data_IF_576685317642
#
_entry.id   IF_576685317642
#
_cell.length_a   1.000
_cell.length_b   1.000
_cell.length_c   1.000
_cell.angle_alpha   90.00
_cell.angle_beta   90.00
_cell.angle_gamma   90.00
#
_symmetry.space_group_name_H-M   'P 1'
#
loop_
_entity.id
_entity.type
_entity.pdbx_description
1 polymer ?
#
# COMPACT_ATOMS: atom_id res chain seq x y z
N UNK A 1 1.66 14.01 -8.03
CA UNK A 1 1.35 15.03 -7.40
C UNK A 1 0.34 15.21 -6.26
N UNK A 2 0.52 16.54 -6.03
CA UNK A 2 -1.40 16.83 -4.92
C UNK A 2 -0.90 16.22 -3.38
N UNK A 3 -1.67 15.78 -2.83
CA UNK A 3 -1.90 15.42 -1.63
C UNK A 3 -1.10 13.98 -1.11
N UNK A 4 -0.96 13.21 -2.21
CA UNK A 4 0.26 12.08 -2.19
C UNK A 4 1.75 12.59 -2.05
N UNK A 5 2.13 13.31 -2.75
CA UNK A 5 3.18 14.03 -2.89
C UNK A 5 3.60 14.95 -1.41
N UNK A 6 3.06 15.44 -1.21
CA UNK A 6 3.03 16.66 0.41
C UNK A 6 2.92 15.72 1.28
N UNK A 7 1.97 14.47 1.46
CA UNK A 7 1.90 13.54 2.70
C UNK A 7 3.24 12.81 2.77
N UNK A 8 4.05 12.23 1.44
CA UNK A 8 5.23 11.67 1.69
C UNK A 8 6.72 12.49 1.99
N UNK A 9 6.17 13.63 1.46
CA UNK A 9 7.16 14.95 1.92
C UNK A 9 7.20 15.10 3.70
N UNK A 10 5.98 15.42 3.94
CA UNK A 10 5.84 15.98 5.45
C UNK A 10 6.58 14.69 6.02
N UNK A 11 5.93 13.42 5.64
CA UNK A 11 6.76 12.30 6.71
C UNK A 11 7.80 12.33 6.81
N UNK A 12 8.77 12.26 5.43
CA UNK A 12 9.89 12.26 5.52
C UNK A 12 10.65 13.79 6.14
N UNK A 13 10.16 14.87 5.98
CA UNK A 13 10.64 15.88 6.76
C UNK A 13 10.72 16.04 8.58
N UNK A 14 9.42 15.35 8.89
CA UNK A 14 9.00 15.14 10.20
C UNK A 14 10.07 14.16 10.73
N UNK A 15 11.55 13.14 10.10
CA UNK A 15 11.92 12.17 10.36
C UNK A 15 11.51 11.34 10.74
N UNK A 16 10.08 10.93 9.87
CA UNK A 16 9.09 9.42 9.63
C UNK A 16 9.77 8.68 8.69
N UNK A 17 8.95 7.44 8.73
CA UNK A 17 8.95 6.40 7.49
C UNK A 17 7.82 6.99 6.74
N UNK A 18 7.85 6.26 4.61
CA UNK A 18 6.55 6.42 3.82
C UNK A 18 6.92 5.30 3.37
N UNK A 19 5.68 5.05 3.10
CA UNK A 19 5.99 3.72 1.94
C UNK A 19 4.56 4.45 0.57
N UNK A 20 5.15 4.18 -0.81
CA UNK A 20 4.68 4.71 -1.88
C UNK A 20 4.24 3.56 -2.44
N UNK A 21 3.08 3.44 -3.10
CA UNK A 21 2.42 2.07 -3.60
C UNK A 21 2.56 2.84 -5.54
N UNK A 22 2.82 2.34 -6.35
CA UNK A 22 3.13 2.36 -7.37
C UNK A 22 2.14 1.88 -8.58
N UNK A 23 1.08 2.89 -9.26
CA UNK A 23 0.87 2.72 -10.47
C UNK A 23 1.19 1.35 -12.15
N UNK A 24 2.32 1.67 -11.70
CA UNK A 24 3.53 1.61 -12.92
C UNK A 24 4.50 0.35 -12.41
N UNK A 25 5.72 0.08 -13.19
CA UNK A 25 6.48 -1.01 -12.54
C UNK A 25 7.29 0.04 -11.82
N UNK A 26 8.33 -0.73 -10.49
CA UNK A 26 8.97 0.05 -9.41
C UNK A 26 10.16 0.55 -10.26
N UNK A 27 10.78 0.22 -10.79
CA UNK A 27 11.22 1.19 -11.87
C UNK A 27 11.29 2.47 -12.65
N UNK A 28 9.79 2.87 -12.52
CA UNK A 28 9.45 3.70 -13.58
C UNK A 28 8.36 4.43 -12.44
N UNK A 29 9.06 6.07 -12.06
CA UNK A 29 8.75 7.02 -11.82
C UNK A 29 7.64 7.96 -12.53
N UNK A 30 6.44 7.87 -12.25
CA UNK A 30 4.99 8.93 -12.12
C UNK A 30 4.83 9.26 -11.47
N UNK A 31 4.67 10.53 -11.36
CA UNK A 31 4.58 11.94 -12.14
C UNK A 31 6.32 11.62 -12.12
N UNK A 32 6.99 12.56 -13.44
CA UNK A 32 8.57 12.44 -13.99
C UNK A 32 9.26 13.31 -12.29
N UNK A 33 8.09 13.85 -12.06
CA UNK A 33 8.56 15.90 -11.31
C UNK A 33 8.85 14.86 -9.51
N UNK A 34 8.16 14.00 -9.61
CA UNK A 34 8.67 12.73 -8.15
C UNK A 34 9.85 12.18 -8.05
N UNK A 35 11.03 12.64 -8.73
CA UNK A 35 11.86 11.59 -9.19
C UNK A 35 12.66 12.33 -7.44
N UNK A 36 12.96 13.16 -7.33
CA UNK A 36 13.66 13.49 -6.10
C UNK A 36 12.66 12.66 -5.05
N UNK A 37 12.12 13.03 -4.90
CA UNK A 37 10.79 12.61 -3.67
C UNK A 37 10.86 11.31 -3.61
N UNK A 38 10.80 10.53 -5.27
CA UNK A 38 11.25 8.75 -5.03
C UNK A 38 12.70 8.26 -4.44
N UNK A 39 13.45 9.53 -4.35
CA UNK A 39 14.80 9.15 -4.28
C UNK A 39 15.20 8.99 -2.60
N UNK A 40 14.63 9.95 -2.05
CA UNK A 40 13.79 10.41 -0.57
C UNK A 40 13.53 9.30 0.28
N UNK A 41 12.46 8.85 -0.72
CA UNK A 41 11.72 7.56 0.25
C UNK A 41 12.33 6.19 0.00
N UNK A 42 13.36 6.09 -1.20
CA UNK A 42 14.17 4.88 -0.84
C UNK A 42 14.82 5.25 0.38
N UNK A 43 15.79 6.22 0.50
CA UNK A 43 16.30 6.08 2.01
C UNK A 43 16.04 5.78 3.41
N UNK A 44 14.45 5.99 3.26
CA UNK A 44 14.02 6.46 4.60
C UNK A 44 12.33 5.69 4.60
N UNK A 45 12.21 4.80 3.89
CA UNK A 45 11.02 4.24 3.32
C UNK A 45 10.72 2.73 2.62
N UNK A 46 9.82 2.82 1.71
CA UNK A 46 9.57 1.94 0.71
C UNK A 46 8.92 2.52 -0.61
N UNK A 47 9.26 1.67 -1.12
CA UNK A 47 8.56 1.60 -2.88
C UNK A 47 8.05 0.34 -3.21
N UNK A 48 6.95 -0.26 -3.34
CA UNK A 48 5.78 -1.23 -3.71
C UNK A 48 5.41 -1.04 -4.89
N UNK A 49 5.74 -2.08 -5.96
CA UNK A 49 4.78 -2.11 -6.76
C UNK A 49 4.02 -3.56 -7.00
N UNK A 50 2.89 -3.50 -7.85
CA UNK A 50 2.13 -5.22 -7.76
C UNK A 50 2.17 -5.12 -9.57
N UNK A 51 3.26 -4.33 -10.29
CA UNK A 51 3.68 -4.31 -11.78
C UNK A 51 5.10 -4.86 -11.96
N UNK A 52 4.93 -5.46 -13.14
CA UNK A 52 6.38 -5.80 -13.81
C UNK A 52 7.38 -5.02 -13.72
N UNK A 53 8.69 -4.94 -13.78
CA UNK A 53 9.56 -4.06 -14.07
C UNK A 53 9.42 -3.45 -15.42
N UNK A 54 9.67 -2.14 -15.83
CA UNK A 54 9.37 -1.43 -16.99
C UNK A 54 7.89 -0.98 -17.47
N UNK A 55 7.31 -1.50 -16.38
CA UNK A 55 5.49 -1.16 -16.55
C UNK A 55 5.40 0.15 -16.92
N UNK A 56 4.47 0.64 -18.07
CA UNK A 56 4.67 2.05 -18.23
C UNK A 56 3.27 2.46 -17.35
N UNK A 57 2.64 4.05 -16.86
CA UNK A 57 1.95 4.41 -16.68
C UNK A 57 0.38 4.35 -17.28
N UNK A 58 -0.52 3.05 -16.91
CA UNK A 58 -1.86 3.17 -17.26
C UNK A 58 -2.77 3.68 -16.59
N UNK A 59 -3.69 4.58 -17.13
CA UNK A 59 -4.90 5.58 -15.78
C UNK A 59 -5.70 4.55 -15.42
N UNK A 60 -6.07 3.03 -16.01
CA UNK A 60 -6.98 2.25 -15.18
C UNK A 60 -6.02 1.85 -13.83
N UNK A 61 -4.32 1.85 -13.72
CA UNK A 61 -3.45 0.61 -12.95
C UNK A 61 -3.44 2.03 -11.26
N UNK A 62 -3.48 3.18 -11.58
CA UNK A 62 -3.97 4.19 -10.48
C UNK A 62 -4.94 3.87 -9.90
N UNK A 63 -6.45 3.79 -9.74
CA UNK A 63 -7.59 2.92 -9.12
C UNK A 63 -7.67 1.89 -8.31
N UNK A 64 -6.74 1.05 -9.52
CA UNK A 64 -6.66 -0.28 -8.87
C UNK A 64 -5.73 -0.57 -7.50
N UNK A 65 -4.79 0.23 -8.04
CA UNK A 65 -3.21 0.40 -6.83
C UNK A 65 -3.90 0.74 -5.68
N UNK A 66 -4.86 1.48 -5.58
CA UNK A 66 -5.06 2.18 -4.25
C UNK A 66 -5.76 1.18 -3.52
N UNK A 67 -6.46 0.02 -3.84
CA UNK A 67 -6.80 -1.09 -3.05
C UNK A 67 -5.18 -1.81 -1.46
N UNK A 68 -4.73 -1.31 -2.27
CA UNK A 68 -3.05 -1.96 -1.69
C UNK A 68 -2.99 -0.55 -0.96
N UNK A 69 -3.15 0.70 -1.19
CA UNK A 69 -2.89 1.62 0.05
C UNK A 69 -3.80 1.31 0.89
N UNK A 70 -5.27 1.28 0.43
CA UNK A 70 -5.88 1.31 1.56
C UNK A 70 -5.69 -0.20 2.68
N UNK A 71 -5.75 -1.23 1.97
CA UNK A 71 -5.44 -2.95 2.60
C UNK A 71 -4.05 -2.56 3.62
N UNK A 72 -2.78 -1.67 3.25
CA UNK A 72 -1.68 -1.75 4.03
C UNK A 72 -2.04 -0.60 5.03
N UNK A 73 -3.07 0.41 5.10
CA UNK A 73 -3.20 1.41 5.90
C UNK A 73 -4.71 0.48 7.17
N UNK A 74 -3.94 1.00 8.03
CA UNK A 74 -4.84 1.09 9.22
C UNK A 74 -6.10 2.30 9.51
N UNK A 75 -5.67 3.14 9.19
CA UNK A 75 -6.49 4.65 8.66
C UNK A 75 -6.55 5.02 7.38
N UNK A 76 -7.56 5.61 7.11
CA UNK A 76 -6.95 6.48 5.54
C UNK A 76 -7.31 8.40 6.23
N UNK A 77 -6.91 9.10 5.52
CA UNK A 77 -7.14 10.52 5.91
C UNK A 77 -7.26 10.90 4.25
N UNK A 78 -8.29 11.54 4.35
CA UNK A 78 -8.60 12.10 2.82
C UNK A 78 -9.13 13.78 3.03
N UNK A 79 -7.89 14.34 3.06
CA UNK A 79 -7.44 15.87 2.52
C UNK A 79 -8.61 16.59 1.63
N UNK A 80 -8.16 16.39 0.34
CA UNK A 80 -9.18 16.60 -0.27
C UNK A 80 -9.38 15.95 -1.45
N UNK A 81 -10.71 16.36 -1.71
CA UNK A 81 -11.29 14.81 -3.01
C UNK A 81 -12.93 15.88 -3.45
N UNK A 82 -12.45 16.47 -4.66
CA UNK A 82 -13.83 16.50 -5.19
C UNK A 82 -14.74 15.26 -5.14
N UNK A 83 -15.82 15.45 -5.89
CA UNK A 83 -16.42 13.87 -5.88
C UNK A 83 -15.93 12.81 -7.30
N UNK A 84 -15.57 13.11 -8.37
CA UNK A 84 -15.10 12.95 -9.07
C UNK A 84 -13.49 12.13 -9.12
N UNK A 85 -12.74 12.09 -7.56
CA UNK A 85 -11.43 11.79 -7.10
C UNK A 85 -10.67 10.45 -7.19
N UNK A 86 -10.01 10.01 -6.94
CA UNK A 86 -9.81 8.69 -6.90
C UNK A 86 -9.30 8.50 -5.65
N UNK A 87 -9.24 9.85 -4.78
CA UNK A 87 -9.16 9.75 -3.11
C UNK A 87 -10.71 8.80 -2.79
N UNK A 88 -11.59 9.23 -3.17
CA UNK A 88 -13.05 8.75 -2.71
C UNK A 88 -12.77 6.95 -3.02
N UNK A 89 -12.44 6.40 -4.11
CA UNK A 89 -11.94 5.05 -4.48
C UNK A 89 -11.07 4.20 -3.21
N UNK A 90 -9.97 5.09 -2.72
CA UNK A 90 -9.65 5.04 -1.83
C UNK A 90 -9.96 4.88 -0.29
N UNK A 91 -10.95 5.47 -0.30
CA UNK A 91 -11.80 5.25 1.04
C UNK A 91 -12.69 4.56 1.07
N UNK A 92 -13.43 4.17 -0.16
CA UNK A 92 -14.23 3.05 -0.30
C UNK A 92 -13.66 1.71 0.18
N UNK A 93 -12.61 1.64 -0.46
CA UNK A 93 -11.36 0.24 -0.05
C UNK A 93 -11.62 -0.17 1.65
N UNK A 94 -10.85 1.47 1.36
CA UNK A 94 -10.61 1.52 3.03
C UNK A 94 -12.04 0.88 4.04
N UNK A 95 -13.34 1.56 3.96
CA UNK A 95 -14.52 0.89 4.70
C UNK A 95 -14.69 -0.90 4.33
N UNK A 96 -14.12 -1.00 2.75
CA UNK A 96 -14.90 -2.15 3.37
C UNK A 96 -13.31 -2.96 3.56
N UNK A 97 -12.45 -2.98 3.85
CA UNK A 97 -11.60 -3.29 3.96
C UNK A 97 -11.87 -3.17 6.25
N UNK A 98 -12.92 -2.76 6.61
CA UNK A 98 -12.83 -2.24 8.06
C UNK A 98 -11.95 -1.39 8.86
N UNK A 99 -11.47 -0.39 7.51
CA UNK A 99 -10.80 0.75 8.18
C UNK A 99 -10.97 2.03 8.43
N UNK A 100 -10.85 2.91 9.00
CA UNK A 100 -11.53 4.01 9.91
C UNK A 100 -11.22 5.07 8.17
N UNK A 101 -12.08 5.92 8.14
CA UNK A 101 -12.05 7.11 6.97
C UNK A 101 -12.17 8.05 8.08
N UNK A 102 -11.01 8.82 8.15
CA UNK A 102 -11.19 10.39 8.61
C UNK A 102 -11.01 11.45 7.56
N UNK A 103 -11.62 12.19 7.74
CA UNK A 103 -11.65 13.57 6.59
C UNK A 103 -11.93 14.91 6.93
N UNK A 104 -10.74 15.39 6.20
CA UNK A 104 -10.83 17.34 6.32
C UNK A 104 -11.92 17.79 6.36
N UNK A 105 -12.66 18.43 6.54
CA UNK A 105 -13.98 19.41 6.45
C UNK A 105 -13.74 20.38 5.65
N UNK A 106 -14.39 21.14 4.88
CA UNK A 106 -14.32 22.01 3.79
C UNK A 106 -15.38 23.12 3.70
N UNK A 107 -15.21 23.97 2.84
CA UNK A 107 -16.80 24.62 2.51
C UNK A 107 -17.30 23.95 1.91
N UNK A 108 -18.99 24.28 2.05
CA UNK A 108 -19.69 23.11 0.94
C UNK A 108 -19.68 24.05 -0.42
N UNK A 109 -18.90 25.56 -0.74
CA UNK A 109 -18.86 25.96 -2.03
C UNK A 109 -17.63 25.37 -3.29
N UNK A 110 -16.82 24.69 -1.66
CA UNK A 110 -15.48 24.30 -2.36
C UNK A 110 -15.48 23.13 -2.91
N UNK A 111 -15.02 22.97 -4.65
CA UNK A 111 -15.11 22.09 -5.27
C UNK A 111 -13.84 21.12 -4.80
N UNK A 112 -12.59 20.88 -4.14
CA UNK A 112 -12.05 20.10 -3.71
C UNK A 112 -12.89 19.50 -2.16
N UNK A 113 -13.54 19.87 -2.08
CA UNK A 113 -14.13 19.62 -0.22
C UNK A 113 -15.52 18.66 -0.61
N UNK A 114 -16.01 18.75 -1.60
CA UNK A 114 -17.36 17.98 -2.33
C UNK A 114 -17.52 16.45 -1.48
N UNK A 115 -15.93 15.52 -1.98
CA UNK A 115 -16.11 14.43 -1.63
C UNK A 115 -15.74 14.79 -0.55
N UNK A 116 -14.94 15.15 0.30
CA UNK A 116 -15.07 15.19 1.78
C UNK A 116 -16.38 15.11 2.40
N UNK A 117 -17.14 16.52 1.94
CA UNK A 117 -18.67 16.26 2.98
C UNK A 117 -19.43 15.11 2.30
N UNK A 118 -19.11 14.50 1.27
CA UNK A 118 -19.91 13.36 0.54
C UNK A 118 -19.77 12.19 1.99
N UNK A 119 -18.21 12.23 2.07
CA UNK A 119 -17.80 10.69 3.26
C UNK A 119 -18.37 11.24 4.56
N UNK A 120 -18.52 12.56 4.97
CA UNK A 120 -18.84 13.03 6.33
C UNK A 120 -20.31 13.30 6.30
N UNK A 121 -20.85 12.92 5.20
CA UNK A 121 -22.56 12.55 4.81
C UNK A 121 -22.56 10.83 5.05
N UNK A 122 -22.21 10.42 4.99
CA UNK A 122 -21.79 8.51 4.73
C UNK A 122 -21.21 8.00 6.15
N UNK A 123 -20.59 9.32 7.14
CA UNK A 123 -20.56 8.79 8.71
C UNK A 123 -18.99 8.49 8.65
N UNK A 124 -17.74 9.09 7.83
CA UNK A 124 -16.52 9.28 8.16
C UNK A 124 -16.60 10.23 9.08
N UNK A 125 -15.35 10.37 9.79
CA UNK A 125 -14.79 11.17 11.32
C UNK A 125 -14.45 12.27 10.73
N UNK A 126 -14.35 13.22 11.28
CA UNK A 126 -14.15 14.71 10.79
C UNK A 126 -12.53 15.13 11.16
N UNK A 127 -11.79 15.66 10.70
CA UNK A 127 -11.06 16.29 11.18
C UNK A 127 -10.62 17.37 12.00
N UNK A 128 -10.52 17.48 13.01
CA UNK A 128 -10.80 19.00 13.38
C UNK A 128 -9.37 20.26 13.48
N UNK A 129 -9.75 20.97 13.74
CA UNK A 129 -8.22 21.72 14.28
C UNK A 129 -7.34 21.38 14.93
N UNK A 130 -7.98 21.17 16.50
CA UNK A 130 -7.24 20.12 17.55
C UNK A 130 -6.97 19.20 16.78
N UNK A 131 -5.83 18.69 16.90
CA UNK A 131 -5.84 16.97 16.58
C UNK A 131 -5.41 16.52 17.60
N UNK A 132 -5.68 16.86 19.04
CA UNK A 132 -6.16 15.60 20.47
C UNK A 132 -6.61 14.59 20.10
N UNK A 133 -8.60 15.16 19.64
CA UNK A 133 -9.08 14.03 19.48
C UNK A 133 -8.67 12.52 18.10
N UNK A 134 -8.36 13.38 16.92
CA UNK A 134 -7.70 13.05 16.05
C UNK A 134 -6.56 11.51 16.18
N UNK A 135 -5.62 12.29 16.95
CA UNK A 135 -4.43 11.39 17.78
C UNK A 135 -4.99 10.61 18.79
N UNK A 136 -5.79 10.92 19.49
CA UNK A 136 -6.80 9.96 20.49
C UNK A 136 -7.08 8.72 19.99
N UNK A 137 -8.04 8.97 18.73
CA UNK A 137 -9.08 8.22 17.80
C UNK A 137 -7.43 6.90 17.30
N UNK A 138 -6.94 7.60 16.28
CA UNK A 138 -5.71 6.93 15.79
C UNK A 138 -4.75 6.00 16.68
N UNK A 139 -4.37 7.08 18.10
CA UNK A 139 -3.83 5.88 19.16
C UNK A 139 -4.63 4.34 19.44
N UNK A 140 -5.92 4.84 19.49
CA UNK A 140 -6.83 3.49 20.03
C UNK A 140 -6.89 1.89 19.13
N UNK A 141 -6.45 2.58 18.06
CA UNK A 141 -6.36 1.27 17.08
C UNK A 141 -5.97 -0.03 17.40
N UNK A 142 -5.79 -0.89 17.24
CA UNK A 142 -5.59 -2.14 17.64
C UNK A 142 -3.57 -2.41 16.99
N UNK A 143 -2.87 -2.16 17.78
CA UNK A 143 -1.18 -2.61 16.83
C UNK A 143 -1.47 -4.01 16.51
N UNK A 144 -0.72 -4.33 15.47
CA UNK A 144 -0.21 -5.15 14.47
C UNK A 144 0.99 -6.03 15.15
N UNK A 145 0.54 -7.92 15.50
CA UNK A 145 1.50 -8.44 16.36
C UNK A 145 2.55 -8.21 15.50
N UNK A 146 3.44 -7.81 16.14
CA UNK A 146 5.27 -7.70 15.75
C UNK A 146 5.38 -9.27 15.85
N UNK A 147 5.11 -9.95 14.46
CA UNK A 147 6.01 -11.08 13.87
C UNK A 147 7.05 -10.58 14.63
N UNK A 148 7.40 -11.36 15.97
CA UNK A 148 9.26 -11.30 16.10
C UNK A 148 10.10 -12.36 15.04
N UNK A 149 10.42 -11.61 13.87
CA UNK A 149 11.45 -12.15 13.16
C UNK A 149 12.73 -12.34 13.69
N UNK A 150 13.03 -13.83 14.14
CA UNK A 150 13.83 -14.19 14.99
C UNK A 150 15.19 -13.85 13.50
N UNK A 151 15.95 -13.60 13.98
CA UNK A 151 17.31 -13.44 13.09
C UNK A 151 17.87 -14.34 12.50
N UNK A 152 17.34 -15.89 12.98
CA UNK A 152 17.98 -16.74 12.83
C UNK A 152 16.95 -16.76 11.71
N UNK A 153 17.48 -17.22 10.54
CA UNK A 153 16.68 -18.12 9.43
C UNK A 153 16.11 -18.97 10.45
N UNK A 154 14.46 -19.14 9.65
CA UNK A 154 14.05 -20.74 10.40
C UNK A 154 14.18 -21.74 9.38
N UNK A 155 15.31 -21.95 9.23
CA UNK A 155 15.38 -23.47 8.24
C UNK A 155 14.23 -23.93 7.92
N UNK A 156 13.50 -23.38 6.95
CA UNK A 156 12.72 -23.87 6.90
C UNK A 156 12.62 -25.80 7.02
N UNK A 157 12.62 -26.39 7.85
CA UNK A 157 12.27 -27.75 8.13
C UNK A 157 11.27 -28.23 7.04
N UNK A 158 11.93 -29.04 5.96
CA UNK A 158 11.29 -29.94 5.12
C UNK A 158 10.97 -30.82 5.75
N UNK A 159 9.66 -31.14 5.95
CA UNK A 159 9.30 -32.04 6.71
C UNK A 159 10.14 -33.49 6.00
N UNK A 160 10.15 -34.64 6.87
CA UNK A 160 10.99 -35.98 6.15
C UNK A 160 9.82 -36.50 5.18
N UNK A 161 10.50 -35.91 3.63
CA UNK A 161 10.26 -36.40 2.53
C UNK A 161 10.49 -37.95 2.26
N UNK A 162 9.16 -38.71 1.73
CA UNK A 162 9.95 -39.88 0.66
C UNK A 162 10.85 -39.11 -0.68
N UNK A 163 11.57 -40.41 -0.54
CA UNK A 163 12.66 -40.23 -1.66
C UNK A 163 12.22 -39.65 -3.12
N UNK A 164 10.74 -40.19 -3.60
CA UNK A 164 10.16 -39.48 -4.52
C UNK A 164 9.73 -38.11 -4.93
N UNK A 165 9.35 -37.68 -3.32
CA UNK A 165 9.28 -36.26 -3.10
C UNK A 165 10.47 -35.57 -2.58
N UNK A 166 11.48 -36.12 -2.02
CA UNK A 166 12.42 -35.04 -1.97
C UNK A 166 13.25 -35.09 -3.75
N UNK A 167 12.98 -35.29 -4.28
CA UNK A 167 13.27 -35.42 -5.67
C UNK A 167 12.77 -34.36 -6.40
N UNK A 168 11.49 -34.35 -6.57
CA UNK A 168 10.52 -32.98 -6.96
C UNK A 168 10.73 -31.73 -6.44
N UNK A 169 10.94 -32.18 -4.90
CA UNK A 169 11.38 -30.27 -3.88
C UNK A 169 12.73 -29.83 -4.99
N UNK A 170 13.60 -30.73 -5.11
CA UNK A 170 15.14 -30.16 -5.25
C UNK A 170 14.98 -29.76 -6.66
N UNK A 171 14.16 -30.51 -7.83
CA UNK A 171 13.96 -29.50 -9.04
C UNK A 171 13.23 -28.09 -9.29
N UNK A 172 12.34 -28.25 -8.20
CA UNK A 172 11.61 -27.12 -8.18
C UNK A 172 12.49 -25.84 -7.64
N UNK A 173 12.90 -24.40 -8.09
CA UNK A 173 13.39 -23.40 -8.02
C UNK A 173 12.57 -22.17 -7.66
N UNK A 174 13.19 -21.29 -7.18
CA UNK A 174 12.47 -19.98 -6.62
C UNK A 174 11.26 -19.25 -8.10
N UNK A 175 11.94 -20.03 -9.47
CA UNK A 175 11.42 -19.40 -10.15
C UNK A 175 10.35 -20.41 -10.49
N UNK A 176 9.20 -19.57 -11.56
CA UNK A 176 7.78 -21.06 -12.00
C UNK A 176 8.73 -22.41 -13.19
N UNK A 177 8.39 -23.34 -12.88
CA UNK A 177 8.63 -24.45 -13.31
C UNK A 177 7.44 -24.98 -14.11
N UNK A 178 7.23 -25.56 -15.55
CA UNK A 178 6.18 -26.17 -16.12
C UNK A 178 6.25 -27.50 -15.17
N UNK A 179 5.65 -28.28 -15.29
CA UNK A 179 4.75 -29.62 -14.40
C UNK A 179 5.94 -30.87 -15.45
N UNK A 180 5.89 -30.50 -16.56
CA UNK A 180 6.64 -31.44 -18.04
C UNK A 180 8.02 -31.63 -17.58
N UNK A 181 8.47 -30.13 -17.31
CA UNK A 181 10.01 -30.32 -16.82
C UNK A 181 10.51 -31.01 -15.64
N UNK A 182 9.59 -30.64 -14.49
CA UNK A 182 9.85 -31.91 -13.45
C UNK A 182 9.72 -33.38 -13.87
N UNK A 183 8.83 -33.36 -14.54
CA UNK A 183 8.53 -35.01 -14.69
C UNK A 183 9.61 -34.88 -15.26
N UNK A 184 10.55 -34.63 -16.33
CA UNK A 184 11.84 -34.73 -16.86
C UNK A 184 13.13 -34.71 -16.35
N UNK A 185 13.20 -34.41 -15.69
CA UNK A 185 14.60 -33.79 -14.20
C UNK A 185 14.25 -34.84 -13.22
N UNK A 186 13.01 -35.35 -13.11
CA UNK A 186 13.06 -36.03 -12.26
C UNK A 186 13.24 -37.72 -12.23
N UNK A 187 13.19 -38.09 -13.78
CA UNK A 187 12.23 -39.21 -14.10
C UNK A 187 11.62 -39.89 -13.61
N UNK A 188 10.69 -39.44 -13.45
CA UNK A 188 9.21 -39.74 -12.88
C UNK A 188 8.19 -39.73 -13.51
#
# INVERSE_FOLDING_TARGET
EGIDTESHAAALKAGGRTIAVLGTGVDVIYPAKNQQLYKQILTAGLVLSEYPSKTPPERAQFPRRNRIIAGLSRAVLVMEAPLKSGALITANYANEFGRDVYVLPGRVDDYPSQGCLKLLSQGAAPILKELDELLRMLGAIPTIDSVSVSPEPQQLILPDLPPELQQVINVISSESLAFDMIIQQTGM
#
